data_IF_752954055562
#
_entry.id   IF_752954055562
#
_cell.length_a   1.000
_cell.length_b   1.000
_cell.length_c   1.000
_cell.angle_alpha   90.00
_cell.angle_beta   90.00
_cell.angle_gamma   90.00
#
_symmetry.space_group_name_H-M   'P 1'
#
loop_
_entity.id
_entity.type
_entity.pdbx_description
1 polymer ?
#
# COMPACT_ATOMS: atom_id res chain seq x y z
N UNK A 1 32.72 -19.38 -37.76
CA UNK A 1 33.01 -18.86 -39.16
C UNK A 1 33.44 -17.44 -38.82
N UNK A 2 34.95 -17.09 -39.46
CA UNK A 2 35.67 -15.91 -39.08
C UNK A 2 35.64 -15.29 -40.45
N UNK A 3 35.16 -13.66 -40.92
CA UNK A 3 35.61 -13.22 -41.87
C UNK A 3 36.53 -11.83 -41.65
N UNK A 4 37.32 -11.73 -42.72
CA UNK A 4 38.31 -10.34 -42.63
C UNK A 4 38.10 -9.30 -42.41
N UNK A 5 38.13 -8.38 -41.44
CA UNK A 5 37.37 -7.11 -41.19
C UNK A 5 38.09 -6.38 -42.33
N UNK A 6 38.90 -6.29 -42.79
CA UNK A 6 39.27 -5.44 -44.34
C UNK A 6 39.05 -5.81 -45.62
N UNK A 7 38.55 -7.34 -46.05
CA UNK A 7 38.87 -7.29 -47.26
C UNK A 7 37.24 -8.20 -47.12
N UNK A 8 36.17 -8.51 -46.18
CA UNK A 8 35.22 -8.91 -46.46
C UNK A 8 35.56 -10.71 -47.13
N UNK A 9 36.68 -11.00 -46.99
CA UNK A 9 36.51 -12.99 -47.20
C UNK A 9 35.94 -13.55 -46.10
N UNK A 10 35.51 -14.91 -46.06
CA UNK A 10 35.53 -15.52 -45.59
C UNK A 10 37.11 -16.39 -45.31
N UNK A 11 37.68 -16.39 -43.82
CA UNK A 11 38.73 -17.10 -43.70
C UNK A 11 38.53 -18.62 -42.60
N UNK A 12 39.14 -19.14 -42.70
CA UNK A 12 39.41 -20.37 -41.65
C UNK A 12 39.75 -19.58 -40.33
N UNK A 13 39.00 -20.42 -39.45
CA UNK A 13 39.31 -19.97 -38.05
C UNK A 13 40.41 -19.54 -37.70
N UNK A 14 41.50 -20.56 -38.02
CA UNK A 14 42.70 -20.62 -37.17
C UNK A 14 43.97 -19.91 -38.34
N UNK A 15 43.25 -19.10 -39.56
CA UNK A 15 44.38 -18.78 -40.08
C UNK A 15 44.84 -17.38 -39.28
N UNK A 16 45.85 -17.13 -39.47
CA UNK A 16 46.20 -16.19 -38.39
C UNK A 16 46.97 -14.69 -39.30
N UNK A 17 46.51 -15.14 -40.91
CA UNK A 17 46.73 -13.88 -41.98
C UNK A 17 45.75 -14.25 -43.07
N UNK A 18 44.81 -13.32 -43.59
CA UNK A 18 44.22 -13.09 -44.61
C UNK A 18 45.28 -13.45 -45.73
N UNK A 19 44.59 -14.69 -46.74
CA UNK A 19 45.54 -14.98 -47.91
C UNK A 19 45.72 -13.94 -49.00
N UNK A 20 44.24 -13.38 -49.35
CA UNK A 20 44.01 -12.21 -50.04
C UNK A 20 44.98 -11.06 -50.11
N UNK A 21 44.39 -10.62 -48.89
CA UNK A 21 44.98 -9.13 -48.88
C UNK A 21 45.97 -8.85 -47.54
N UNK A 22 46.68 -10.29 -47.56
CA UNK A 22 47.90 -10.63 -45.70
C UNK A 22 47.46 -9.80 -45.16
N UNK A 23 46.11 -9.45 -44.44
CA UNK A 23 46.20 -8.76 -43.05
C UNK A 23 45.99 -9.87 -41.76
N UNK A 24 47.02 -9.50 -40.62
CA UNK A 24 46.96 -9.94 -39.69
C UNK A 24 45.66 -10.09 -38.85
N UNK A 25 45.08 -11.46 -39.10
CA UNK A 25 43.99 -11.32 -38.58
C UNK A 25 43.70 -11.43 -36.29
N UNK A 26 43.20 -10.91 -36.08
CA UNK A 26 43.50 -11.01 -34.20
C UNK A 26 42.78 -12.58 -33.88
N UNK A 27 44.00 -13.43 -32.98
CA UNK A 27 43.52 -15.03 -32.61
C UNK A 27 42.42 -14.31 -31.25
N UNK A 28 41.13 -14.93 -31.57
CA UNK A 28 39.91 -15.25 -31.09
C UNK A 28 39.89 -16.74 -30.43
N UNK A 29 40.73 -16.30 -29.31
CA UNK A 29 40.71 -17.89 -28.61
C UNK A 29 38.88 -18.15 -28.12
N UNK A 30 38.40 -18.98 -29.06
CA UNK A 30 37.40 -19.53 -28.57
C UNK A 30 37.04 -20.97 -27.36
N UNK A 31 38.34 -20.49 -26.34
CA UNK A 31 38.58 -21.46 -25.42
C UNK A 31 39.03 -20.99 -23.80
N UNK A 32 39.16 -19.35 -24.53
CA UNK A 32 39.19 -18.67 -23.04
C UNK A 32 38.09 -18.35 -22.75
N UNK A 33 37.35 -18.98 -21.70
CA UNK A 33 36.11 -18.61 -20.82
C UNK A 33 37.29 -17.40 -20.23
N UNK A 34 37.93 -16.16 -20.44
CA UNK A 34 38.20 -14.98 -19.87
C UNK A 34 36.70 -14.45 -19.76
N UNK A 35 36.71 -14.57 -18.64
CA UNK A 35 35.68 -14.04 -17.46
C UNK A 35 35.54 -12.49 -17.61
N UNK A 36 34.23 -11.89 -18.51
CA UNK A 36 34.23 -11.16 -18.80
C UNK A 36 34.05 -10.27 -17.12
N UNK A 37 35.27 -9.70 -16.66
CA UNK A 37 35.34 -8.96 -15.40
C UNK A 37 34.78 -7.78 -15.71
N UNK A 38 33.66 -8.06 -14.45
CA UNK A 38 32.29 -7.19 -14.69
C UNK A 38 32.75 -5.54 -14.80
N UNK A 39 33.41 -5.33 -15.57
CA UNK A 39 34.03 -3.92 -15.99
C UNK A 39 33.02 -2.81 -15.66
N UNK A 40 31.62 -3.02 -15.98
CA UNK A 40 30.78 -1.99 -15.37
C UNK A 40 30.18 -2.21 -13.94
N UNK A 41 30.22 -1.33 -13.04
CA UNK A 41 29.85 -1.84 -11.33
C UNK A 41 27.70 -2.16 -12.02
N UNK A 42 27.69 -3.22 -11.11
CA UNK A 42 26.26 -3.49 -10.85
C UNK A 42 25.61 -2.48 -10.23
N UNK A 43 24.22 -2.44 -10.77
CA UNK A 43 23.32 -1.06 -11.02
C UNK A 43 22.83 -0.86 -9.26
N UNK A 44 23.41 -0.76 -8.38
CA UNK A 44 22.79 -0.41 -6.75
C UNK A 44 21.15 0.56 -6.76
N UNK A 45 20.67 0.41 -6.25
CA UNK A 45 19.38 1.53 -6.64
C UNK A 45 19.50 2.01 -5.36
N UNK A 46 20.38 2.91 -5.24
CA UNK A 46 20.70 4.25 -4.91
C UNK A 46 19.26 5.35 -4.15
N UNK A 47 17.94 5.09 -4.66
CA UNK A 47 16.77 6.00 -4.73
C UNK A 47 16.07 4.90 -3.60
N UNK A 48 16.15 3.45 -3.50
CA UNK A 48 15.93 2.91 -2.18
C UNK A 48 16.46 3.36 -1.17
N UNK A 49 17.92 3.99 -1.06
CA UNK A 49 18.46 4.51 0.24
C UNK A 49 17.97 5.36 0.61
N UNK A 50 17.99 6.72 -0.08
CA UNK A 50 17.69 7.86 0.19
C UNK A 50 16.80 8.04 0.44
N UNK A 51 15.46 7.09 -0.30
CA UNK A 51 13.54 7.35 -0.01
C UNK A 51 13.54 6.88 1.87
N UNK A 52 14.69 5.80 2.18
CA UNK A 52 14.46 5.30 3.65
C UNK A 52 15.34 6.08 4.75
N UNK A 53 15.89 6.81 4.65
CA UNK A 53 16.71 7.93 4.97
C UNK A 53 16.01 8.74 5.11
N UNK A 54 15.43 9.23 4.28
CA UNK A 54 14.21 10.70 3.97
C UNK A 54 13.09 10.32 5.11
N UNK A 55 12.28 9.32 5.06
CA UNK A 55 11.61 9.01 5.83
C UNK A 55 11.94 8.68 7.14
N UNK A 56 13.54 8.26 7.50
CA UNK A 56 13.64 8.10 9.21
C UNK A 56 14.04 9.66 9.75
N UNK A 57 14.47 10.63 8.76
CA UNK A 57 14.74 11.67 9.39
C UNK A 57 13.16 12.33 9.52
N UNK A 58 12.71 11.95 8.67
CA UNK A 58 11.15 12.59 9.33
C UNK A 58 10.69 12.37 10.27
N UNK A 59 10.52 10.51 10.20
CA UNK A 59 10.25 9.78 11.70
C UNK A 59 10.25 10.72 13.09
N UNK A 60 11.65 11.18 12.62
CA UNK A 60 12.82 11.45 13.71
C UNK A 60 11.50 13.01 14.02
N UNK A 61 12.18 13.83 13.09
CA UNK A 61 10.83 14.90 13.23
C UNK A 61 9.71 15.28 13.88
N UNK A 62 8.73 14.04 13.46
CA UNK A 62 7.61 13.96 13.83
C UNK A 62 7.44 13.55 15.41
N UNK A 63 8.08 12.90 15.70
CA UNK A 63 8.65 11.83 16.69
C UNK A 63 9.02 13.07 18.03
N UNK A 64 9.76 13.84 17.60
CA UNK A 64 10.89 15.13 18.50
C UNK A 64 9.21 16.14 18.92
N UNK A 65 8.19 16.33 17.80
CA UNK A 65 7.51 17.30 17.64
C UNK A 65 6.08 16.72 18.90
N UNK A 66 6.19 15.52 18.70
CA UNK A 66 4.86 14.79 19.37
C UNK A 66 5.16 14.60 20.74
N UNK A 67 6.60 14.31 21.19
CA UNK A 67 7.16 13.99 22.60
C UNK A 67 7.01 15.65 23.14
N UNK A 68 7.22 16.72 22.50
CA UNK A 68 7.35 18.38 23.15
C UNK A 68 5.98 18.51 23.20
N UNK A 69 4.67 18.39 22.30
CA UNK A 69 3.45 18.21 22.48
C UNK A 69 3.40 17.85 23.73
N UNK A 70 3.29 16.52 23.66
CA UNK A 70 2.85 15.84 24.43
C UNK A 70 3.34 16.38 26.09
N UNK A 71 4.36 16.98 26.39
CA UNK A 71 5.20 17.46 27.35
C UNK A 71 4.72 18.84 28.02
N UNK A 72 3.94 19.60 26.92
CA UNK A 72 3.18 21.26 27.12
C UNK A 72 2.22 20.77 27.44
N UNK A 73 1.40 19.89 26.83
CA UNK A 73 0.15 19.19 27.14
C UNK A 73 -0.39 19.00 28.76
N UNK A 74 0.85 18.10 29.32
CA UNK A 74 0.70 17.84 30.32
C UNK A 74 1.19 19.03 31.63
N UNK A 75 2.26 19.59 30.93
CA UNK A 75 2.60 20.35 32.41
C UNK A 75 1.84 21.83 31.83
N UNK A 76 1.05 21.84 31.17
CA UNK A 76 0.28 23.18 30.93
C UNK A 76 -1.45 22.31 32.14
N UNK A 77 -1.35 21.63 31.46
CA UNK A 77 -2.95 21.25 32.57
C UNK A 77 -2.35 20.86 33.64
N UNK A 78 -1.11 20.48 34.16
CA UNK A 78 -0.82 20.61 35.68
C UNK A 78 -1.09 21.03 36.20
N UNK A 79 -0.51 22.75 35.73
CA UNK A 79 0.02 24.29 35.88
C UNK A 79 -1.21 24.69 36.37
N UNK A 80 -2.53 24.54 35.44
CA UNK A 80 -3.70 25.06 35.47
C UNK A 80 -4.70 24.42 36.74
N UNK A 81 -4.74 23.31 36.19
CA UNK A 81 -5.98 22.38 36.90
C UNK A 81 -5.31 21.64 38.08
N UNK A 82 -4.09 21.51 38.46
CA UNK A 82 -3.60 20.84 39.81
C UNK A 82 -3.42 19.36 39.47
N UNK A 83 -4.50 19.01 38.30
CA UNK A 83 -4.92 17.22 38.35
C UNK A 83 -4.80 17.37 36.86
N UNK A 84 -4.13 16.11 36.37
CA UNK A 84 -4.52 15.43 35.07
C UNK A 84 -6.07 15.06 34.44
N UNK A 85 -6.78 16.08 33.94
CA UNK A 85 -8.25 16.20 33.55
C UNK A 85 -7.65 16.03 32.01
N UNK A 86 -8.44 16.78 31.12
CA UNK A 86 -7.99 17.08 29.48
C UNK A 86 -7.09 15.87 28.86
N UNK A 87 -5.63 16.38 30.18
CA UNK A 87 -4.24 16.54 29.27
C UNK A 87 -4.21 14.70 29.22
N UNK A 88 -5.19 13.70 29.70
CA UNK A 88 -4.78 12.25 29.06
C UNK A 88 -5.42 11.90 28.27
N UNK A 89 -6.33 12.85 27.88
CA UNK A 89 -7.02 13.12 26.19
C UNK A 89 -5.93 12.75 24.93
N UNK A 90 -5.47 14.32 25.72
CA UNK A 90 -4.07 14.36 24.45
C UNK A 90 -3.12 13.73 24.55
N UNK A 91 -2.83 13.20 25.38
CA UNK A 91 -1.55 12.23 25.76
C UNK A 91 -1.83 11.04 24.92
N UNK A 92 -3.01 10.39 25.16
CA UNK A 92 -3.08 9.04 24.55
C UNK A 92 -3.34 9.32 23.14
N UNK A 93 -3.73 10.43 22.42
CA UNK A 93 -4.29 10.83 21.14
C UNK A 93 -2.95 10.79 20.01
N UNK A 94 -1.66 11.40 21.16
CA UNK A 94 -0.73 12.02 20.47
C UNK A 94 0.47 10.19 20.14
N UNK A 95 -0.17 9.36 21.38
CA UNK A 95 0.51 8.42 21.29
C UNK A 95 0.34 7.59 20.37
N UNK A 96 -1.21 7.99 20.36
CA UNK A 96 -1.97 6.79 18.92
C UNK A 96 -0.99 6.99 17.28
N UNK A 97 -1.15 8.83 17.39
CA UNK A 97 -0.44 9.35 16.80
C UNK A 97 1.18 9.00 15.80
N UNK A 98 1.60 8.92 17.09
CA UNK A 98 3.48 8.26 16.76
C UNK A 98 3.06 6.88 16.41
N UNK A 99 2.38 6.16 16.67
CA UNK A 99 2.17 4.48 16.18
C UNK A 99 2.03 4.37 14.68
N UNK A 100 0.70 5.47 14.28
CA UNK A 100 0.26 5.54 13.44
C UNK A 100 1.20 5.90 12.36
N UNK A 101 2.10 7.00 12.31
CA UNK A 101 3.51 7.41 11.99
C UNK A 101 4.40 6.46 11.65
N UNK A 102 4.55 5.85 12.67
CA UNK A 102 5.52 4.81 12.81
C UNK A 102 5.89 3.25 11.84
N UNK A 103 3.75 3.73 11.91
CA UNK A 103 3.31 1.78 11.06
C UNK A 103 3.32 2.70 9.31
N UNK A 104 2.72 4.05 9.00
CA UNK A 104 3.15 4.34 7.98
C UNK A 104 4.26 5.24 7.37
N UNK A 105 5.10 5.32 7.93
CA UNK A 105 7.04 5.63 7.22
C UNK A 105 7.88 4.22 7.54
N UNK A 106 7.23 3.20 8.14
CA UNK A 106 8.40 2.32 8.24
C UNK A 106 7.89 1.05 6.78
N UNK A 107 8.81 1.11 5.98
CA UNK A 107 8.52 0.64 4.74
C UNK A 107 8.77 -0.74 4.75
N UNK A 108 8.81 -1.55 5.81
CA UNK A 108 8.84 -3.33 5.79
C UNK A 108 8.22 -3.34 5.96
N UNK A 109 6.74 -3.56 6.78
CA UNK A 109 5.68 -3.90 6.61
C UNK A 109 5.19 -5.07 5.61
N UNK A 110 4.66 -6.01 5.74
CA UNK A 110 4.23 -6.57 4.87
C UNK A 110 2.65 -6.04 5.16
N UNK A 111 1.90 -6.12 4.56
CA UNK A 111 0.35 -5.45 4.15
C UNK A 111 -0.35 -5.59 5.04
N UNK A 112 -0.86 -7.12 5.64
CA UNK A 112 -1.38 -7.74 6.48
C UNK A 112 -0.76 -7.50 7.73
N UNK A 113 -0.03 -7.02 8.19
CA UNK A 113 0.59 -6.93 9.63
C UNK A 113 0.56 -5.57 9.80
N UNK A 114 0.46 -4.95 8.45
CA UNK A 114 0.57 -3.28 8.66
C UNK A 114 -0.99 -2.76 8.98
N UNK A 115 -2.12 -3.66 8.42
CA UNK A 115 -3.26 -3.28 8.48
C UNK A 115 -4.08 -4.40 9.85
N UNK A 116 -2.70 -5.36 10.87
CA UNK A 116 -3.52 -5.69 12.09
C UNK A 116 -3.30 -4.58 13.12
N UNK A 117 -1.75 -4.08 12.76
CA UNK A 117 -1.25 -3.21 13.86
C UNK A 117 -1.75 -1.89 13.78
N UNK A 118 -2.60 -1.42 12.23
CA UNK A 118 -3.45 -0.37 12.58
C UNK A 118 -4.78 -0.33 13.14
N UNK A 119 -5.07 -1.42 13.18
CA UNK A 119 -6.69 -1.98 13.99
C UNK A 119 -5.99 -2.00 15.10
N UNK A 120 -5.13 -2.47 15.47
CA UNK A 120 -5.15 -2.75 16.99
C UNK A 120 -4.72 -1.53 17.73
N UNK A 121 -3.76 -0.87 16.95
CA UNK A 121 -3.57 0.72 17.72
C UNK A 121 -5.01 1.47 17.51
N UNK A 122 -5.74 1.51 16.87
CA UNK A 122 -7.03 2.13 16.74
C UNK A 122 -8.20 1.89 17.80
N UNK A 123 -8.06 0.43 18.03
CA UNK A 123 -9.04 -0.18 19.22
C UNK A 123 -8.17 -0.17 20.54
N UNK A 124 -7.12 0.29 20.79
CA UNK A 124 -6.13 0.50 22.16
C UNK A 124 -6.90 1.95 22.07
N UNK A 125 -6.51 3.16 20.97
CA UNK A 125 -6.87 4.22 21.47
C UNK A 125 -8.02 4.91 21.73
N UNK A 126 -9.09 3.88 21.10
CA UNK A 126 -10.67 4.26 21.10
C UNK A 126 -10.92 3.37 23.05
N UNK A 127 -10.52 2.54 23.18
CA UNK A 127 -10.71 1.62 24.55
C UNK A 127 -10.27 2.59 25.52
N UNK A 128 -8.67 3.44 25.46
CA UNK A 128 -8.44 4.23 26.73
C UNK A 128 -9.62 5.41 26.80
N UNK A 129 -9.99 6.16 25.31
CA UNK A 129 -10.72 6.76 25.74
C UNK A 129 -11.71 6.48 26.38
N UNK A 130 -12.50 5.81 25.91
CA UNK A 130 -13.90 5.22 26.94
C UNK A 130 -13.47 4.93 28.04
N UNK A 131 -12.79 4.48 28.67
CA UNK A 131 -12.22 4.26 30.03
C UNK A 131 -11.84 5.42 31.06
N UNK A 132 -11.57 6.49 30.14
CA UNK A 132 -11.22 8.28 30.52
C UNK A 132 -12.76 8.69 30.73
N UNK A 133 -13.43 8.24 29.79
CA UNK A 133 -14.80 8.85 29.90
C UNK A 133 -15.82 7.93 31.43
N UNK A 134 -14.97 7.11 32.00
CA UNK A 134 -15.61 6.34 32.67
C UNK A 134 -16.74 5.05 32.69
N UNK A 135 -16.82 4.87 31.09
CA UNK A 135 -18.44 3.93 30.94
C UNK A 135 -17.93 3.31 29.86
N UNK A 136 -17.16 1.93 29.64
CA UNK A 136 -17.45 1.14 29.04
C UNK A 136 -18.49 0.64 27.81
N UNK A 137 -18.43 1.62 26.85
CA UNK A 137 -19.87 1.45 26.07
C UNK A 137 -19.86 1.75 24.66
N UNK A 138 -19.07 2.84 24.18
CA UNK A 138 -19.37 3.01 22.69
C UNK A 138 -18.58 1.96 22.09
N UNK A 139 -17.08 2.04 22.74
CA UNK A 139 -15.93 1.70 22.00
C UNK A 139 -16.15 -0.24 22.19
N UNK A 140 -16.61 -0.66 22.66
CA UNK A 140 -16.82 -2.21 22.14
C UNK A 140 -18.76 -2.11 21.55
N UNK A 141 -19.46 -1.50 22.18
CA UNK A 141 -20.55 -1.44 21.22
C UNK A 141 -20.68 -1.26 19.57
N UNK A 142 -19.37 0.04 19.51
CA UNK A 142 -19.76 -0.06 18.15
C UNK A 142 -18.24 0.15 17.39
N UNK A 143 -17.34 0.89 18.00
CA UNK A 143 -15.72 0.69 17.70
C UNK A 143 -14.96 -0.64 16.96
N UNK A 144 -15.24 -1.60 18.32
CA UNK A 144 -14.84 -2.90 17.72
C UNK A 144 -15.45 -3.53 16.43
N UNK A 145 -16.75 -3.31 16.52
CA UNK A 145 -17.26 -4.24 15.09
C UNK A 145 -16.88 -2.91 14.01
N UNK A 146 -16.51 -1.60 14.19
CA UNK A 146 -16.32 -0.93 13.06
C UNK A 146 -14.23 -0.98 12.51
N UNK A 147 -13.88 -1.45 13.86
CA UNK A 147 -12.34 -1.87 13.28
C UNK A 147 -12.02 -3.08 12.73
N UNK A 148 -13.35 -4.27 12.96
CA UNK A 148 -13.14 -5.77 12.33
C UNK A 148 -13.76 -5.04 11.49
N UNK A 149 -14.63 -4.62 10.80
CA UNK A 149 -15.57 -4.64 9.37
C UNK A 149 -14.21 -3.89 8.55
N UNK A 150 -13.22 -2.64 8.59
CA UNK A 150 -12.81 -2.07 8.24
C UNK A 150 -11.56 -2.96 7.93
N UNK A 151 -10.87 -3.82 8.58
CA UNK A 151 -9.74 -4.66 8.87
C UNK A 151 -10.34 -6.19 7.58
N UNK A 152 -11.40 -6.59 7.55
CA UNK A 152 -12.55 -7.63 7.06
C UNK A 152 -12.15 -6.67 5.72
N UNK A 153 -12.87 -5.35 5.42
CA UNK A 153 -12.51 -4.60 3.93
C UNK A 153 -11.82 -4.71 3.27
N UNK A 154 -10.39 -4.09 4.29
CA UNK A 154 -8.72 -3.86 3.47
C UNK A 154 -8.33 -5.28 3.12
N UNK A 155 -8.52 -6.44 4.19
CA UNK A 155 -8.06 -7.72 3.62
C UNK A 155 -8.91 -8.26 2.52
N UNK A 156 -10.11 -8.03 1.98
CA UNK A 156 -10.69 -8.38 1.23
C UNK A 156 -10.40 -7.83 -0.22
N UNK A 157 -9.95 -6.50 0.02
CA UNK A 157 -9.70 -5.26 -1.17
C UNK A 157 -8.16 -5.98 -1.63
N UNK A 158 -7.62 -5.90 -0.73
CA UNK A 158 -6.20 -6.50 -0.82
C UNK A 158 -6.32 -8.28 -1.71
N UNK A 159 -6.63 -9.26 -0.57
CA UNK A 159 -6.72 -10.78 -1.71
C UNK A 159 -7.78 -10.34 -3.16
N UNK A 160 -8.18 -9.13 -3.42
CA UNK A 160 -9.06 -8.96 -4.38
C UNK A 160 -7.63 -8.76 -5.93
N UNK A 161 -6.87 -7.38 -5.06
CA UNK A 161 -5.70 -7.08 -5.49
C UNK A 161 -4.67 -7.96 -6.11
N UNK A 162 -4.89 -9.09 -4.94
CA UNK A 162 -3.15 -10.30 -5.51
C UNK A 162 -3.87 -11.14 -5.95
N UNK A 163 -5.07 -11.56 -6.43
CA UNK A 163 -5.58 -12.12 -7.10
C UNK A 163 -5.90 -12.25 -8.31
N UNK A 164 -6.31 -10.71 -8.76
CA UNK A 164 -6.35 -9.94 -10.36
C UNK A 164 -5.56 -9.89 -11.24
N UNK A 165 -5.86 -10.79 -12.17
CA UNK A 165 -4.69 -10.74 -12.79
C UNK A 165 -4.57 -9.89 -14.17
N UNK A 166 -5.24 -9.29 -14.23
CA UNK A 166 -5.43 -7.68 -14.93
C UNK A 166 -6.42 -6.33 -13.74
N UNK A 167 -5.65 -5.67 -13.28
CA UNK A 167 -6.28 -5.16 -12.57
C UNK A 167 -7.35 -3.88 -12.38
N UNK A 168 -7.71 -3.55 -13.99
CA UNK A 168 -8.66 -2.54 -13.56
C UNK A 168 -10.12 -2.30 -13.72
N UNK A 169 -10.94 -2.91 -14.38
CA UNK A 169 -12.03 -2.48 -14.13
C UNK A 169 -12.90 -3.37 -13.05
N UNK A 170 -11.99 -4.92 -13.13
CA UNK A 170 -12.53 -6.10 -12.20
C UNK A 170 -12.17 -5.93 -10.66
N UNK A 171 -11.09 -5.15 -10.50
CA UNK A 171 -10.55 -4.73 -8.86
C UNK A 171 -11.88 -3.43 -8.30
N UNK A 172 -12.07 -2.74 -9.58
CA UNK A 172 -12.39 -1.41 -9.03
C UNK A 172 -14.29 -2.05 -8.81
N UNK A 173 -14.73 -3.17 -9.45
CA UNK A 173 -16.26 -3.47 -9.30
C UNK A 173 -16.49 -4.41 -7.78
N UNK A 174 -15.04 -5.07 -7.92
CA UNK A 174 -15.35 -5.41 -6.56
C UNK A 174 -15.07 -4.64 -5.46
N UNK A 175 -14.05 -3.52 -5.17
CA UNK A 175 -14.05 -2.86 -4.08
C UNK A 175 -15.22 -2.05 -4.14
N UNK A 176 -16.38 -1.65 -5.47
CA UNK A 176 -17.45 -1.07 -4.94
C UNK A 176 -18.51 -2.34 -4.28
N UNK A 177 -18.95 -3.18 -4.68
CA UNK A 177 -19.40 -4.01 -3.80
C UNK A 177 -18.61 -4.45 -2.60
N UNK A 178 -17.64 -4.70 -2.34
CA UNK A 178 -17.15 -4.17 -0.70
C UNK A 178 -17.51 -3.37 0.18
N UNK A 179 -17.48 -1.85 -0.34
CA UNK A 179 -17.89 -0.56 -0.02
C UNK A 179 -19.74 -0.45 0.18
N UNK A 180 -20.31 -1.21 -0.65
CA UNK A 180 -21.63 -1.47 -0.36
C UNK A 180 -21.45 -2.08 0.72
N UNK A 181 -21.27 -3.16 1.26
CA UNK A 181 -21.57 -4.29 2.03
C UNK A 181 -21.32 -3.36 3.47
N UNK A 182 -19.84 -2.91 3.37
CA UNK A 182 -19.05 -1.96 4.72
C UNK A 182 -20.28 -0.71 4.91
N UNK A 183 -20.61 -0.55 4.13
CA UNK A 183 -22.23 1.03 4.24
C UNK A 183 -23.32 0.29 4.85
N UNK A 184 -24.08 -0.95 4.39
CA UNK A 184 -24.81 -1.61 5.45
C UNK A 184 -24.77 -2.08 6.40
N UNK A 185 -23.37 -2.64 6.74
CA UNK A 185 -22.86 -3.17 8.22
C UNK A 185 -22.94 -1.61 8.92
N UNK A 186 -22.22 -0.47 8.57
CA UNK A 186 -22.03 0.32 9.42
C UNK A 186 -23.74 0.86 9.76
N UNK A 187 -24.10 1.02 9.23
CA UNK A 187 -25.97 1.65 9.23
C UNK A 187 -26.58 0.69 9.96
N UNK A 188 -26.53 -0.92 9.85
CA UNK A 188 -27.15 -2.03 10.81
C UNK A 188 -26.30 -1.19 12.18
N UNK A 189 -25.20 -1.89 12.11
CA UNK A 189 -24.58 -1.39 13.89
C UNK A 189 -25.15 -0.21 14.51
N UNK A 190 -25.06 0.91 13.94
CA UNK A 190 -25.23 2.20 13.97
C UNK A 190 -26.83 1.99 14.49
N UNK A 191 -28.05 1.49 13.46
CA UNK A 191 -29.05 1.28 13.67
C UNK A 191 -29.55 0.21 15.50
N UNK A 192 -28.95 -0.82 15.67
CA UNK A 192 -29.01 -1.87 16.44
C UNK A 192 -28.60 -0.84 17.89
N UNK A 193 -27.52 -0.01 17.18
CA UNK A 193 -26.67 0.28 18.92
C UNK A 193 -27.88 1.57 19.00
N UNK A 194 -28.23 2.82 18.46
CA UNK A 194 -29.33 3.68 18.92
C UNK A 194 -30.49 3.63 18.80
N UNK A 195 -31.38 2.40 17.95
CA UNK A 195 -32.79 1.86 18.30
C UNK A 195 -33.17 0.60 18.83
N UNK A 196 -32.16 -0.37 19.04
CA UNK A 196 -32.40 -1.43 19.47
C UNK A 196 -32.91 -2.17 18.24
N UNK A 197 -32.67 -1.57 16.97
CA UNK A 197 -33.62 -2.28 15.96
C UNK A 197 -32.64 -2.30 15.14
N UNK A 198 -32.51 -3.75 14.19
CA UNK A 198 -31.89 -3.51 12.16
C UNK A 198 -32.64 -2.77 11.38
N UNK A 199 -32.47 -1.44 11.24
CA UNK A 199 -33.17 -0.80 10.19
C UNK A 199 -32.08 -0.15 9.42
N UNK A 200 -32.24 -0.25 7.80
CA UNK A 200 -31.40 0.32 6.94
C UNK A 200 -31.72 1.41 6.28
N UNK A 201 -31.22 2.57 6.39
CA UNK A 201 -31.76 4.13 6.48
C UNK A 201 -30.68 4.84 4.78
N UNK A 202 -29.44 4.61 5.10
CA UNK A 202 -28.73 5.82 4.29
C UNK A 202 -28.07 4.77 3.46
N UNK A 203 -27.56 3.51 4.33
CA UNK A 203 -26.79 2.38 3.36
C UNK A 203 -27.86 1.78 2.21
N UNK A 204 -29.15 1.74 2.45
CA UNK A 204 -29.77 1.42 0.73
C UNK A 204 -29.73 2.40 -0.06
N UNK A 205 -29.42 3.60 -0.29
CA UNK A 205 -29.36 4.83 -0.87
C UNK A 205 -28.35 4.49 -1.74
N UNK A 206 -26.75 3.99 -0.88
CA UNK A 206 -25.82 3.67 -1.47
C UNK A 206 -25.53 2.47 -1.90
N UNK A 207 -25.99 1.30 -1.57
CA UNK A 207 -26.37 0.33 -1.93
C UNK A 207 -26.79 0.17 -3.38
N UNK A 208 -27.93 0.89 -3.97
CA UNK A 208 -29.12 1.26 -4.79
C UNK A 208 -28.11 1.60 -5.71
N UNK A 209 -27.18 2.39 -5.62
CA UNK A 209 -25.90 3.18 -6.36
C UNK A 209 -24.91 2.14 -6.72
N UNK A 210 -23.90 1.61 -5.75
CA UNK A 210 -22.77 1.15 -5.72
C UNK A 210 -22.89 -0.63 -6.33
N UNK A 211 -24.18 -0.69 -5.83
CA UNK A 211 -24.00 -2.85 -6.16
C UNK A 211 -24.26 -2.83 -7.99
N UNK A 212 -25.33 -1.60 -8.69
CA UNK A 212 -25.20 -2.56 -9.66
C UNK A 212 -23.89 -1.40 -10.67
N UNK A 213 -23.79 -0.85 -10.28
CA UNK A 213 -22.27 -0.17 -10.78
C UNK A 213 -21.26 -1.08 -10.97
N UNK A 214 -20.87 -1.72 -9.57
CA UNK A 214 -19.96 -2.51 -9.22
C UNK A 214 -20.33 -4.22 -10.61
N UNK A 215 -21.22 -4.39 -10.72
CA UNK A 215 -22.02 -5.34 -11.43
C UNK A 215 -21.40 -5.05 -13.01
N UNK A 216 -21.86 -3.73 -13.53
CA UNK A 216 -21.51 -3.20 -14.48
C UNK A 216 -20.32 -3.99 -15.39
N UNK A 217 -18.94 -2.94 -14.49
CA UNK A 217 -17.73 -2.93 -13.95
C UNK A 217 -17.52 -4.63 -13.96
N UNK A 218 -17.63 -5.44 -13.74
CA UNK A 218 -17.36 -7.00 -13.67
C UNK A 218 -17.60 -7.66 -14.64
N UNK A 219 -19.31 -7.16 -15.28
CA UNK A 219 -19.41 -7.90 -16.34
C UNK A 219 -18.59 -6.76 -17.68
N UNK A 220 -18.30 -6.04 -17.85
CA UNK A 220 -17.76 -5.10 -18.98
C UNK A 220 -15.97 -5.68 -18.69
N UNK A 221 -15.16 -6.16 -17.38
CA UNK A 221 -14.16 -7.34 -17.64
C UNK A 221 -14.23 -8.27 -18.32
N UNK A 222 -15.17 -9.12 -17.70
CA UNK A 222 -15.58 -10.50 -18.30
C UNK A 222 -15.83 -10.66 -19.77
N UNK A 223 -16.95 -9.69 -20.20
CA UNK A 223 -17.86 -10.36 -21.13
C UNK A 223 -17.92 -9.59 -22.63
N UNK A 224 -16.93 -8.03 -22.03
CA UNK A 224 -16.50 -7.35 -23.06
C UNK A 224 -15.46 -7.66 -24.21
N UNK A 225 -15.68 -7.71 -25.88
CA UNK A 225 -14.39 -8.23 -26.12
C UNK A 225 -13.08 -7.19 -26.29
N UNK A 226 -12.29 -7.48 -26.60
CA UNK A 226 -10.84 -6.96 -26.26
C UNK A 226 -11.08 -5.36 -26.64
N UNK A 227 -11.20 -5.31 -27.94
CA UNK A 227 -11.31 -4.26 -29.01
C UNK A 227 -11.98 -2.88 -28.48
N UNK A 228 -13.29 -3.29 -27.90
CA UNK A 228 -14.05 -2.59 -27.09
C UNK A 228 -13.54 -2.10 -25.95
N UNK A 229 -12.79 -2.52 -25.17
CA UNK A 229 -11.84 -2.59 -24.09
C UNK A 229 -10.59 -1.56 -24.56
N UNK A 230 -10.20 -1.85 -25.57
CA UNK A 230 -9.50 -0.83 -25.78
C UNK A 230 -9.93 0.59 -26.20
N UNK A 231 -10.95 0.59 -26.21
CA UNK A 231 -11.12 2.54 -26.98
C UNK A 231 -12.44 2.53 -25.44
N UNK A 232 -12.58 1.89 -24.90
CA UNK A 232 -12.84 2.99 -23.30
C UNK A 232 -11.98 3.17 -22.75
N UNK A 233 -10.13 2.53 -22.76
CA UNK A 233 -9.49 2.82 -22.26
C UNK A 233 -9.16 4.10 -22.75
N UNK A 234 -8.77 4.59 -23.99
CA UNK A 234 -8.68 5.47 -25.09
C UNK A 234 -9.23 6.74 -24.51
N UNK A 235 -10.90 6.75 -23.88
CA UNK A 235 -11.54 7.37 -23.54
C UNK A 235 -11.60 8.07 -22.30
N UNK A 236 -11.67 7.25 -21.41
CA UNK A 236 -11.07 7.08 -20.16
C UNK A 236 -9.85 7.93 -19.15
N UNK A 237 -8.73 7.84 -20.09
CA UNK A 237 -7.59 8.08 -19.79
C UNK A 237 -7.04 6.91 -18.39
N UNK A 238 -7.24 5.45 -18.99
CA UNK A 238 -6.87 4.68 -17.82
C UNK A 238 -6.19 4.12 -18.61
#
# INVERSE_FOLDING_TARGET
MSYCPKCGVEVNSNAKKCPLCKFSLPYIDTNSSESFSDSFPNAINIYNKKVKEFKKILFSIIKAFCICSMFITLFCNFYISGKLTWSKYSTVCIVAAMFYFYLMLDLQWKFKNFIIGFGLNTFILILLLDIFDGKLSWSIKLGLPFIVMTICLLSICYEVFRIAKHKYFNVAGYTLIALSLYCIGIDGFVSLTLYNLFKLRWSLLVTIVLLPLGLVLIYIHHKLPVEYKIKLKKKLHI
#
